data_IF_533110323551
#
_entry.id   IF_533110323551
#
_cell.length_a   1.000
_cell.length_b   1.000
_cell.length_c   1.000
_cell.angle_alpha   90.00
_cell.angle_beta   90.00
_cell.angle_gamma   90.00
#
_symmetry.space_group_name_H-M   'P 1'
#
loop_
_entity.id
_entity.type
_entity.pdbx_description
1 polymer ?
#
# COMPACT_ATOMS: atom_id res chain seq x y z
N UNK A 1 -14.17 23.31 16.61
CA UNK A 1 -14.10 21.97 15.45
C UNK A 1 -13.02 20.93 15.99
N UNK A 2 -12.90 20.07 16.61
CA UNK A 2 -12.36 18.90 17.07
C UNK A 2 -11.38 18.73 15.40
N UNK A 3 -10.03 18.65 15.49
CA UNK A 3 -9.34 17.78 14.69
C UNK A 3 -8.53 16.48 14.73
N UNK A 4 -8.81 15.60 14.01
CA UNK A 4 -7.61 14.53 14.37
C UNK A 4 -6.63 14.54 13.35
N UNK A 5 -5.46 14.32 14.07
CA UNK A 5 -3.78 14.51 13.66
C UNK A 5 -3.41 13.10 14.02
N UNK A 6 -3.97 12.53 12.37
CA UNK A 6 -3.19 10.96 12.13
C UNK A 6 -1.73 11.29 12.09
N UNK A 7 -0.74 10.93 13.32
CA UNK A 7 0.69 10.39 13.04
C UNK A 7 0.98 9.70 12.19
N UNK A 8 2.09 9.82 11.54
CA UNK A 8 2.75 8.12 11.45
C UNK A 8 3.70 7.64 12.55
N UNK A 9 3.17 6.79 13.66
CA UNK A 9 4.02 6.04 14.52
C UNK A 9 5.23 5.64 13.74
N UNK A 10 6.39 6.61 13.72
CA UNK A 10 7.89 5.70 13.76
C UNK A 10 8.33 6.26 14.92
N UNK A 11 8.52 4.30 15.56
CA UNK A 11 8.72 4.38 17.24
C UNK A 11 7.56 4.63 18.02
N UNK A 12 6.82 2.97 18.17
CA UNK A 12 5.55 3.15 19.53
C UNK A 12 6.61 3.10 21.11
N UNK A 13 7.95 3.54 20.75
CA UNK A 13 7.87 3.79 22.37
C UNK A 13 7.92 5.23 22.73
N UNK A 14 7.54 5.86 22.44
CA UNK A 14 7.70 7.78 22.30
C UNK A 14 8.99 8.35 22.40
N UNK A 15 9.77 7.54 21.83
CA UNK A 15 11.24 8.30 22.13
C UNK A 15 11.77 9.19 20.75
N UNK A 16 10.87 9.02 19.84
CA UNK A 16 10.88 10.09 18.45
C UNK A 16 10.52 11.10 18.43
N UNK A 17 9.64 11.71 18.83
CA UNK A 17 9.54 13.11 19.02
C UNK A 17 9.15 13.58 17.33
N UNK A 18 8.55 12.51 16.57
CA UNK A 18 8.23 12.83 15.38
C UNK A 18 6.50 13.40 15.67
N UNK A 19 6.01 13.06 16.26
CA UNK A 19 4.51 13.18 16.60
C UNK A 19 4.49 14.54 17.20
N UNK A 20 5.49 15.66 17.48
CA UNK A 20 5.50 16.47 18.50
C UNK A 20 4.94 17.58 17.63
N UNK A 21 3.55 18.63 18.69
CA UNK A 21 2.72 19.62 18.18
C UNK A 21 2.91 20.63 18.97
N UNK A 22 2.58 21.96 18.65
CA UNK A 22 2.38 22.98 19.88
C UNK A 22 0.94 23.35 19.35
N UNK A 23 -0.15 22.73 20.59
CA UNK A 23 -1.14 22.94 20.63
C UNK A 23 -1.50 23.98 21.91
N UNK A 24 -2.18 25.24 21.87
CA UNK A 24 -2.54 26.61 22.58
C UNK A 24 -0.98 26.76 23.70
N UNK A 25 0.46 27.08 22.31
CA UNK A 25 1.23 27.50 23.09
C UNK A 25 2.05 25.98 23.86
N UNK A 26 1.33 24.88 24.28
CA UNK A 26 1.66 23.83 24.79
C UNK A 26 2.31 22.71 23.66
N UNK A 27 3.98 22.40 24.18
CA UNK A 27 4.17 21.13 23.64
C UNK A 27 3.31 20.24 23.73
N UNK A 28 2.64 19.27 22.90
CA UNK A 28 2.17 17.72 22.79
C UNK A 28 2.83 16.81 21.80
N UNK A 29 2.37 15.47 22.01
CA UNK A 29 2.62 14.49 21.41
C UNK A 29 1.44 13.72 21.38
N UNK A 30 1.62 13.42 20.02
CA UNK A 30 0.03 12.36 19.24
C UNK A 30 -0.25 11.05 19.93
N UNK A 31 0.87 10.65 19.98
CA UNK A 31 1.63 9.29 20.97
C UNK A 31 1.56 8.94 22.19
N UNK A 32 1.47 10.40 23.17
CA UNK A 32 1.29 10.26 24.16
C UNK A 32 -0.23 10.98 24.72
N UNK A 33 -0.67 11.99 24.42
CA UNK A 33 -1.95 12.67 24.30
C UNK A 33 -3.19 13.02 24.00
N UNK A 34 -3.00 11.69 23.02
CA UNK A 34 -4.04 11.25 22.01
C UNK A 34 -3.67 12.02 20.49
N UNK A 35 -4.65 11.53 19.60
CA UNK A 35 -4.67 12.43 18.18
C UNK A 35 -5.70 13.40 17.91
N UNK A 36 -6.73 13.82 19.11
CA UNK A 36 -7.59 14.21 18.82
C UNK A 36 -7.31 15.89 20.02
N UNK A 37 -7.18 16.98 18.95
CA UNK A 37 -7.01 18.00 19.40
C UNK A 37 -8.37 19.28 18.67
N UNK A 38 -8.30 20.32 19.81
CA UNK A 38 -8.87 21.57 19.49
C UNK A 38 -7.91 22.10 18.29
N UNK A 39 -8.32 22.05 16.93
CA UNK A 39 -8.03 22.67 15.70
C UNK A 39 -7.26 24.27 15.90
N UNK A 40 -8.29 25.14 16.18
CA UNK A 40 -8.22 26.24 16.48
C UNK A 40 -6.59 26.31 16.99
N UNK A 41 -6.24 26.12 18.41
CA UNK A 41 -5.13 25.86 18.96
C UNK A 41 -3.77 25.49 18.32
N UNK A 42 -4.15 24.70 17.25
CA UNK A 42 -3.01 23.75 16.03
C UNK A 42 -1.87 24.67 16.02
N UNK A 43 -0.59 24.67 15.65
CA UNK A 43 0.06 25.36 15.23
C UNK A 43 0.75 24.85 13.86
N UNK A 44 -0.77 24.76 13.07
CA UNK A 44 -0.65 24.10 11.24
C UNK A 44 0.89 24.57 10.99
N UNK A 45 1.34 25.70 10.95
CA UNK A 45 3.12 25.94 10.11
C UNK A 45 3.89 25.36 10.61
N UNK A 46 4.16 25.19 12.07
CA UNK A 46 4.65 24.09 12.89
C UNK A 46 4.86 23.19 12.29
N UNK A 47 3.54 22.49 11.97
CA UNK A 47 3.44 21.43 12.00
C UNK A 47 4.17 20.77 10.15
N UNK A 48 3.34 21.77 9.21
CA UNK A 48 3.72 21.58 8.09
C UNK A 48 5.45 21.73 7.58
N UNK A 49 6.05 22.68 8.56
CA UNK A 49 7.37 22.82 7.77
C UNK A 49 8.06 21.07 8.75
N UNK A 50 7.74 20.80 10.23
CA UNK A 50 8.17 19.49 10.47
C UNK A 50 7.59 18.18 9.48
N UNK A 51 6.68 18.05 8.70
CA UNK A 51 6.33 17.14 7.48
C UNK A 51 7.56 17.64 6.50
N UNK A 52 7.94 18.45 6.22
CA UNK A 52 9.13 18.67 5.09
C UNK A 52 10.67 18.12 5.48
N UNK A 53 10.52 17.94 7.05
CA UNK A 53 12.31 17.47 7.23
C UNK A 53 13.00 16.59 6.45
N UNK A 54 12.31 15.08 6.40
CA UNK A 54 12.63 14.36 5.49
C UNK A 54 12.92 14.38 3.97
N UNK A 55 11.76 15.41 3.87
CA UNK A 55 11.52 15.32 2.16
C UNK A 55 12.80 15.14 1.44
N UNK A 56 13.71 15.94 1.42
CA UNK A 56 14.65 16.05 1.15
C UNK A 56 15.95 14.73 0.71
N UNK A 57 16.14 13.80 1.82
CA UNK A 57 16.49 12.98 2.09
C UNK A 57 15.76 12.03 1.28
N UNK A 58 14.22 11.38 1.20
CA UNK A 58 13.55 10.82 0.84
C UNK A 58 13.69 11.14 -0.86
N UNK A 59 13.83 12.44 -1.00
CA UNK A 59 14.00 12.92 -2.71
C UNK A 59 15.45 12.52 -3.09
N UNK A 60 16.43 12.68 -2.35
CA UNK A 60 17.29 12.08 -2.60
C UNK A 60 17.88 10.50 -2.81
N UNK A 61 16.93 9.62 -2.10
CA UNK A 61 17.06 8.15 -1.94
C UNK A 61 16.27 7.98 -3.41
N UNK A 62 14.93 8.74 -3.61
CA UNK A 62 14.27 8.59 -4.84
C UNK A 62 15.09 8.90 -5.93
N UNK A 63 15.55 9.86 -5.73
CA UNK A 63 16.68 9.94 -6.95
C UNK A 63 18.17 8.90 -7.72
N UNK A 64 18.18 8.80 -6.57
CA UNK A 64 19.55 7.88 -6.53
C UNK A 64 18.65 6.26 -7.08
N UNK A 65 17.70 6.26 -6.72
CA UNK A 65 17.20 4.78 -7.18
C UNK A 65 16.43 5.29 -8.73
N UNK A 66 16.47 6.58 -9.08
CA UNK A 66 15.65 7.49 -10.56
C UNK A 66 16.74 7.61 -11.44
N UNK A 67 18.20 7.02 -11.44
CA UNK A 67 19.34 7.51 -12.61
C UNK A 67 19.25 6.43 -13.46
N UNK A 68 18.39 6.03 -14.25
CA UNK A 68 18.21 5.38 -15.25
C UNK A 68 16.61 5.39 -15.47
N UNK A 69 16.54 6.13 -16.42
CA UNK A 69 15.27 6.20 -17.17
C UNK A 69 14.69 7.95 -17.82
N UNK A 70 15.38 8.20 -18.30
CA UNK A 70 14.36 9.61 -19.18
C UNK A 70 14.16 8.82 -20.63
N UNK A 71 12.44 8.67 -20.89
CA UNK A 71 11.68 8.58 -21.97
C UNK A 71 10.31 9.38 -22.35
N UNK A 72 10.28 9.09 -23.23
CA UNK A 72 9.41 10.27 -23.59
C UNK A 72 7.68 10.21 -23.49
N UNK A 73 6.78 11.06 -23.68
CA UNK A 73 5.65 11.60 -23.07
C UNK A 73 4.40 10.97 -24.10
N UNK A 74 4.40 9.19 -23.27
CA UNK A 74 3.47 8.75 -23.41
C UNK A 74 2.72 8.42 -22.12
N UNK A 75 1.28 8.46 -21.40
CA UNK A 75 1.24 8.22 -19.84
C UNK A 75 1.10 6.90 -20.09
N UNK A 76 2.51 6.14 -19.83
CA UNK A 76 2.86 4.96 -18.87
C UNK A 76 1.82 4.27 -18.16
N UNK A 77 1.24 5.05 -17.15
CA UNK A 77 0.81 4.89 -15.99
C UNK A 77 -0.67 4.85 -16.80
N UNK A 78 -1.24 5.21 -17.90
CA UNK A 78 -2.60 4.79 -18.13
C UNK A 78 -2.64 3.19 -18.35
N UNK A 79 -4.16 2.53 -18.12
CA UNK A 79 -4.55 1.08 -18.52
C UNK A 79 -4.06 0.80 -19.99
N UNK A 80 -4.11 1.73 -20.85
CA UNK A 80 -4.01 1.43 -22.22
C UNK A 80 -1.68 1.61 -22.34
N UNK A 81 -1.17 1.87 -21.71
CA UNK A 81 0.00 1.98 -21.82
C UNK A 81 0.46 0.43 -22.50
N UNK A 82 1.49 0.68 -23.26
CA UNK A 82 1.74 -0.55 -24.43
C UNK A 82 2.12 -2.06 -23.30
N UNK A 83 3.07 -1.73 -22.58
CA UNK A 83 3.62 -2.65 -21.64
C UNK A 83 2.02 -3.41 -21.07
N UNK A 84 1.10 -2.81 -20.14
CA UNK A 84 -0.20 -2.94 -19.64
C UNK A 84 -0.93 -3.89 -20.69
N UNK A 85 -0.95 -3.39 -22.18
CA UNK A 85 -1.89 -4.12 -22.99
C UNK A 85 -1.29 -5.34 -23.33
N UNK A 86 0.06 -5.68 -23.55
CA UNK A 86 0.96 -6.81 -23.93
C UNK A 86 0.36 -7.83 -22.73
N UNK A 87 0.78 -7.27 -21.58
CA UNK A 87 0.47 -8.09 -20.06
C UNK A 87 -1.15 -8.67 -20.35
N UNK A 88 -2.31 -8.21 -20.53
CA UNK A 88 -3.59 -8.48 -21.23
C UNK A 88 -3.99 -9.25 -21.76
N UNK A 89 -2.89 -9.22 -23.31
CA UNK A 89 -3.02 -10.02 -24.12
C UNK A 89 -2.20 -11.45 -23.80
N UNK A 90 -1.53 -11.50 -23.21
CA UNK A 90 -0.46 -12.62 -22.83
C UNK A 90 -1.36 -13.88 -22.31
N UNK A 91 -2.42 -13.32 -21.29
CA UNK A 91 -2.97 -14.26 -20.59
C UNK A 91 -4.69 -14.29 -20.92
N UNK A 92 -5.32 -15.29 -21.47
CA UNK A 92 -6.65 -15.34 -20.91
C UNK A 92 -7.41 -14.62 -20.16
N UNK A 93 -8.54 -14.16 -20.18
CA UNK A 93 -9.45 -13.82 -19.09
C UNK A 93 -9.62 -14.71 -18.20
N UNK A 94 -10.26 -15.73 -18.99
CA UNK A 94 -10.70 -17.05 -18.66
C UNK A 94 -9.81 -17.95 -17.57
N UNK A 95 -8.43 -18.32 -17.77
CA UNK A 95 -7.30 -18.85 -17.39
C UNK A 95 -7.09 -18.06 -16.51
N UNK A 96 -7.16 -16.63 -16.18
CA UNK A 96 -6.32 -15.62 -15.19
C UNK A 96 -7.30 -15.84 -14.23
N UNK A 97 -8.73 -16.26 -14.25
CA UNK A 97 -9.80 -16.66 -13.46
C UNK A 97 -9.73 -18.15 -12.87
N UNK A 98 -9.02 -18.82 -13.77
CA UNK A 98 -8.89 -20.31 -13.22
C UNK A 98 -8.01 -20.78 -12.37
N UNK A 99 -6.70 -19.60 -12.17
CA UNK A 99 -5.58 -19.52 -11.30
C UNK A 99 -6.27 -19.39 -9.96
N UNK A 100 -5.67 -20.33 -8.87
CA UNK A 100 -6.42 -20.57 -7.66
C UNK A 100 -5.57 -19.32 -6.49
N UNK A 101 -6.54 -18.72 -5.97
CA UNK A 101 -5.56 -17.85 -4.83
C UNK A 101 -4.55 -18.27 -3.93
N UNK A 102 -3.19 -17.87 -4.10
CA UNK A 102 -2.45 -17.89 -3.38
C UNK A 102 -2.70 -17.79 -1.55
N UNK A 103 -2.94 -18.38 -0.90
CA UNK A 103 -2.55 -18.20 0.42
C UNK A 103 -1.25 -17.83 0.72
N UNK A 104 -1.55 -16.83 2.29
CA UNK A 104 -0.83 -16.34 3.02
C UNK A 104 0.20 -17.36 3.53
N UNK A 105 1.92 -17.25 3.56
CA UNK A 105 2.89 -18.10 4.79
C UNK A 105 2.35 -18.18 6.26
N UNK A 106 2.13 -18.43 6.57
CA UNK A 106 1.85 -18.47 8.10
C UNK A 106 3.09 -19.77 8.80
N UNK A 107 3.21 -19.17 10.01
CA UNK A 107 4.02 -19.70 11.35
C UNK A 107 2.91 -20.94 11.34
N UNK A 108 3.46 -22.14 11.90
CA UNK A 108 2.73 -23.17 12.47
C UNK A 108 2.21 -22.78 13.87
N UNK A 109 1.10 -23.19 13.77
CA UNK A 109 -0.13 -22.66 14.81
C UNK A 109 0.86 -23.15 16.47
N UNK A 110 1.44 -24.48 16.50
CA UNK A 110 1.70 -25.06 17.83
C UNK A 110 2.56 -23.76 18.61
N UNK A 111 3.84 -23.62 17.14
CA UNK A 111 4.72 -23.03 17.67
C UNK A 111 4.42 -21.48 17.89
N UNK A 112 3.49 -20.75 17.26
CA UNK A 112 3.25 -19.73 17.58
C UNK A 112 2.45 -19.31 18.81
N UNK A 113 1.66 -20.29 19.07
CA UNK A 113 1.26 -20.41 20.71
C UNK A 113 2.28 -20.03 21.99
N UNK A 114 3.43 -20.05 21.76
CA UNK A 114 5.26 -20.24 22.67
C UNK A 114 5.80 -19.33 22.31
N UNK A 115 6.15 -18.83 20.73
CA UNK A 115 6.84 -17.69 20.60
C UNK A 115 6.01 -16.37 20.04
N UNK A 116 6.02 -15.58 21.12
CA UNK A 116 5.63 -14.44 20.26
C UNK A 116 6.69 -12.89 19.94
N UNK A 117 7.31 -13.18 19.44
CA UNK A 117 8.49 -12.83 18.98
C UNK A 117 8.60 -12.59 17.66
N UNK A 118 7.70 -12.97 16.60
CA UNK A 118 7.94 -12.54 15.30
C UNK A 118 5.86 -13.02 14.83
N UNK A 119 6.47 -12.42 13.53
CA UNK A 119 4.95 -12.31 12.59
C UNK A 119 4.37 -13.13 12.37
N UNK A 120 2.73 -13.53 12.65
CA UNK A 120 2.65 -15.07 11.98
C UNK A 120 2.57 -15.05 10.51
N UNK A 121 1.92 -13.90 10.12
CA UNK A 121 2.32 -13.77 8.59
C UNK A 121 3.54 -13.62 8.22
N UNK A 122 4.20 -14.51 7.25
CA UNK A 122 5.48 -14.41 6.80
C UNK A 122 5.65 -13.49 5.33
N UNK A 123 4.27 -12.66 4.95
CA UNK A 123 4.66 -12.59 3.17
C UNK A 123 4.67 -13.37 2.31
N UNK A 124 3.98 -13.13 1.33
CA UNK A 124 4.16 -13.81 -0.27
C UNK A 124 5.95 -13.92 -0.67
N UNK A 125 6.34 -15.35 -0.94
CA UNK A 125 7.57 -15.24 -1.58
C UNK A 125 7.18 -14.59 -3.31
N UNK A 126 8.27 -13.96 -3.72
CA UNK A 126 7.96 -14.14 -4.85
C UNK A 126 7.94 -14.30 -6.01
N UNK A 127 7.72 -15.72 -6.41
CA UNK A 127 7.11 -16.40 -7.03
C UNK A 127 5.56 -16.71 -6.41
N UNK A 128 5.12 -16.53 -5.43
CA UNK A 128 3.73 -16.36 -5.07
C UNK A 128 3.36 -15.54 -5.67
N UNK A 129 3.81 -14.25 -5.24
CA UNK A 129 3.33 -13.10 -5.60
C UNK A 129 2.98 -12.25 -7.55
N UNK A 130 4.05 -13.36 -7.31
CA UNK A 130 4.09 -12.89 -9.06
C UNK A 130 2.86 -13.80 -9.87
N UNK A 131 1.95 -15.51 -9.41
CA UNK A 131 1.00 -16.15 -9.85
C UNK A 131 -0.13 -15.35 -9.06
N UNK A 132 -0.09 -14.79 -8.12
CA UNK A 132 -1.32 -14.24 -7.47
C UNK A 132 -1.64 -12.77 -8.21
N UNK A 133 -0.29 -12.12 -8.88
CA UNK A 133 -0.78 -10.75 -9.56
C UNK A 133 -1.20 -11.25 -10.68
N UNK A 134 -0.96 -12.59 -11.66
CA UNK A 134 -1.35 -13.25 -12.69
C UNK A 134 -2.80 -13.48 -12.69
N UNK A 135 -3.71 -13.63 -11.52
CA UNK A 135 -5.39 -13.43 -11.18
C UNK A 135 -5.87 -11.99 -11.30
N UNK A 136 -4.99 -10.82 -11.57
CA UNK A 136 -5.90 -9.74 -11.93
C UNK A 136 -6.08 -9.41 -13.41
N UNK A 137 -7.04 -8.93 -13.27
CA UNK A 137 -7.87 -8.40 -14.93
C UNK A 137 -7.38 -7.58 -15.50
N UNK A 138 -7.08 -6.61 -15.06
CA UNK A 138 -6.62 -5.30 -15.44
C UNK A 138 -8.09 -4.67 -15.92
N UNK A 139 -9.38 -4.74 -15.31
CA UNK A 139 -10.61 -4.17 -15.27
C UNK A 139 -10.39 -2.81 -15.88
N UNK A 140 -11.53 -2.39 -16.94
CA UNK A 140 -11.25 -1.26 -17.22
C UNK A 140 -12.44 0.12 -16.39
N UNK A 141 -13.40 -1.04 -16.02
CA UNK A 141 -13.76 -0.09 -14.39
C UNK A 141 -13.25 -0.86 -13.33
N UNK A 142 -12.54 -0.34 -12.82
CA UNK A 142 -12.14 -1.18 -11.46
C UNK A 142 -12.61 -1.06 -9.94
N UNK A 143 -13.68 -1.76 -9.78
CA UNK A 143 -14.39 -1.19 -8.34
C UNK A 143 -13.56 -1.77 -7.61
N UNK A 144 -12.93 -2.63 -7.13
CA UNK A 144 -11.66 -2.61 -6.07
C UNK A 144 -10.97 -1.44 -5.64
N UNK A 145 -10.81 -0.21 -6.85
CA UNK A 145 -10.12 0.74 -6.45
C UNK A 145 -11.58 1.76 -5.61
N UNK A 146 -12.62 1.74 -6.29
CA UNK A 146 -13.79 2.25 -5.52
C UNK A 146 -14.03 2.07 -4.26
N UNK A 147 -13.73 0.55 -3.92
CA UNK A 147 -13.73 -0.01 -2.60
C UNK A 147 -12.36 0.60 -1.76
N UNK A 148 -11.40 0.91 -1.88
CA UNK A 148 -9.96 1.32 -1.19
C UNK A 148 -10.49 3.07 -0.83
N UNK A 149 -10.30 3.37 0.41
CA UNK A 149 -10.47 4.73 1.02
C UNK A 149 -9.77 5.92 0.03
N UNK A 150 -8.77 5.63 -0.04
CA UNK A 150 -7.42 6.05 -0.62
C UNK A 150 -7.43 6.06 -2.54
N UNK A 151 -8.27 5.02 -2.68
CA UNK A 151 -8.43 4.85 -4.19
C UNK A 151 -6.99 4.77 -4.71
N UNK A 152 -6.20 3.90 -4.43
CA UNK A 152 -5.19 3.36 -4.86
C UNK A 152 -5.04 2.61 -6.19
N UNK A 153 -4.65 2.97 -7.23
CA UNK A 153 -4.21 2.32 -8.31
C UNK A 153 -4.10 0.34 -8.40
N UNK A 154 -4.59 0.03 -7.88
CA UNK A 154 -4.44 -1.65 -7.76
C UNK A 154 -4.23 -2.28 -9.13
N UNK A 155 -5.23 -2.01 -10.19
CA UNK A 155 -4.81 -2.65 -11.10
C UNK A 155 -2.99 -2.52 -11.70
N UNK A 156 -2.56 -1.01 -11.59
CA UNK A 156 -1.63 -0.80 -12.19
C UNK A 156 -0.33 -1.26 -11.00
N UNK A 157 -0.53 -1.09 -9.97
CA UNK A 157 0.71 -1.94 -9.03
C UNK A 157 0.26 -3.03 -9.35
N UNK A 158 -0.36 -3.98 -9.28
CA UNK A 158 -0.74 -5.26 -9.70
C UNK A 158 0.65 -5.97 -10.81
N UNK A 159 -0.12 -4.99 -11.74
CA UNK A 159 0.98 -5.44 -13.44
C UNK A 159 2.09 -5.18 -12.88
N UNK A 160 2.75 -3.87 -12.49
CA UNK A 160 3.95 -4.55 -12.10
C UNK A 160 4.87 -5.30 -11.52
N UNK A 161 3.84 -5.75 -10.53
CA UNK A 161 4.07 -7.07 -9.94
C UNK A 161 4.25 -8.21 -10.62
N UNK A 162 3.14 -8.04 -11.53
CA UNK A 162 3.47 -9.36 -12.93
C UNK A 162 4.77 -9.56 -13.70
N UNK A 163 4.59 -8.23 -14.18
CA UNK A 163 6.16 -8.06 -14.82
C UNK A 163 7.29 -8.14 -14.55
N UNK A 164 7.26 -8.07 -13.16
CA UNK A 164 8.62 -8.35 -12.10
C UNK A 164 9.14 -6.54 -11.65
N UNK A 165 8.90 -6.07 -11.81
CA UNK A 165 8.95 -4.31 -11.26
C UNK A 165 8.36 -3.75 -10.23
N UNK A 166 8.83 -4.55 -9.46
CA UNK A 166 8.56 -4.42 -7.69
C UNK A 166 8.80 -3.22 -7.29
N UNK A 167 9.76 -2.15 -7.81
CA UNK A 167 9.61 -0.73 -7.50
C UNK A 167 9.28 0.01 -7.96
N UNK A 168 8.47 -0.28 -9.31
CA UNK A 168 7.25 0.62 -9.78
C UNK A 168 5.74 0.02 -8.95
N UNK A 169 5.63 -0.71 -8.79
CA UNK A 169 4.51 -1.31 -7.62
C UNK A 169 4.42 -0.62 -6.74
N UNK A 170 5.58 -0.41 -5.90
CA UNK A 170 5.85 0.15 -4.55
C UNK A 170 5.49 1.93 -4.75
N UNK A 171 6.02 2.02 -6.18
CA UNK A 171 5.76 4.17 -6.39
C UNK A 171 4.26 4.01 -6.72
N UNK A 172 4.01 2.93 -7.54
CA UNK A 172 2.62 3.13 -7.68
C UNK A 172 1.75 3.09 -6.13
N UNK A 173 1.86 2.56 -5.08
CA UNK A 173 1.39 2.57 -3.99
C UNK A 173 1.54 3.91 -3.77
N UNK A 174 2.94 4.49 -3.05
CA UNK A 174 2.95 5.66 -2.64
C UNK A 174 2.64 6.99 -3.21
N UNK A 175 2.14 6.67 -4.62
CA UNK A 175 0.92 8.16 -5.02
C UNK A 175 0.12 8.39 -3.87
N UNK A 176 -0.74 7.28 -4.09
CA UNK A 176 -2.21 7.67 -2.57
C UNK A 176 -1.65 7.17 -1.20
N UNK A 177 -1.08 6.45 -0.77
CA UNK A 177 -1.11 5.54 0.28
C UNK A 177 0.56 5.76 0.46
N UNK A 178 1.06 6.72 2.48
CA UNK A 178 1.53 7.41 2.97
C UNK A 178 2.34 6.03 3.32
N UNK A 179 1.90 5.04 3.85
CA UNK A 179 2.01 4.02 4.55
C UNK A 179 1.20 2.27 3.96
N UNK A 180 1.78 1.80 2.68
CA UNK A 180 1.33 0.96 2.10
C UNK A 180 1.90 -0.76 2.75
N UNK A 181 2.95 -0.58 3.51
CA UNK A 181 3.34 -1.86 4.39
C UNK A 181 2.49 -2.22 5.41
N UNK A 182 1.75 -0.80 6.19
CA UNK A 182 0.94 -1.21 7.37
C UNK A 182 -0.82 -1.39 6.93
N UNK A 183 -1.06 -0.62 5.66
CA UNK A 183 -2.61 -0.98 4.74
C UNK A 183 -2.61 -2.45 4.62
N UNK A 184 -1.82 -2.79 3.88
CA UNK A 184 -1.58 -4.34 3.89
C UNK A 184 -1.40 -5.27 4.43
N UNK A 185 -0.75 -5.13 6.21
CA UNK A 185 -1.74 -5.62 6.94
C UNK A 185 -2.40 -6.00 7.69
N UNK A 186 -3.19 -4.29 7.76
CA UNK A 186 -4.57 -4.23 8.41
C UNK A 186 -5.78 -3.78 8.01
N UNK A 187 -5.61 -3.66 7.23
CA UNK A 187 -6.87 -3.21 6.44
C UNK A 187 -7.83 -4.27 6.13
N UNK A 188 -8.75 -4.01 6.31
CA UNK A 188 -9.80 -5.23 6.80
C UNK A 188 -10.51 -6.09 5.03
N UNK A 189 -9.68 -6.24 4.64
CA UNK A 189 -9.72 -6.06 2.88
C UNK A 189 -10.81 -6.84 2.26
N UNK A 190 -11.58 -7.85 3.26
CA UNK A 190 -13.02 -8.44 2.85
C UNK A 190 -13.93 -7.16 2.60
N UNK A 191 -14.04 -6.20 3.42
CA UNK A 191 -14.93 -5.21 3.42
C UNK A 191 -14.54 -4.46 2.62
N UNK A 192 -13.48 -4.28 1.91
CA UNK A 192 -12.84 -3.10 1.22
C UNK A 192 -12.27 -3.20 0.00
N UNK A 193 -11.47 -3.29 -1.01
CA UNK A 193 -10.90 -3.53 -2.08
C UNK A 193 -11.38 -5.06 -2.44
N UNK A 194 -11.45 -6.05 -2.26
CA UNK A 194 -11.18 -7.27 -2.21
C UNK A 194 -12.77 -7.63 -2.33
N UNK A 195 -13.42 -6.98 -1.68
CA UNK A 195 -15.12 -7.48 -1.59
C UNK A 195 -15.57 -6.84 -2.76
N UNK A 196 -15.10 -5.70 -3.30
CA UNK A 196 -15.75 -5.26 -4.73
C UNK A 196 -14.92 -5.91 -6.13
N UNK A 197 -14.31 -7.02 -5.51
CA UNK A 197 -13.64 -7.63 -6.77
C UNK A 197 -13.85 -8.45 -7.59
N UNK A 198 -13.87 -8.40 -9.30
CA UNK A 198 -14.60 -8.63 -10.09
C UNK A 198 -14.92 -10.19 -9.84
N UNK A 199 -13.49 -11.04 -9.20
CA UNK A 199 -13.85 -12.53 -9.37
C UNK A 199 -14.73 -13.21 -8.41
N UNK A 200 -15.57 -12.28 -7.85
CA UNK A 200 -16.23 -12.62 -6.56
C UNK A 200 -17.70 -12.34 -7.69
N UNK A 201 -18.08 -11.96 -8.40
CA UNK A 201 -19.16 -11.74 -9.19
C UNK A 201 -19.41 -12.66 -9.72
N UNK A 202 -18.16 -13.48 -10.60
CA UNK A 202 -17.76 -14.83 -11.08
C UNK A 202 -18.16 -16.19 -10.75
N UNK A 203 -18.33 -16.14 -8.70
CA UNK A 203 -18.22 -17.20 -8.01
C UNK A 203 -16.57 -17.31 -7.50
N UNK A 204 -15.80 -16.84 -7.72
CA UNK A 204 -13.98 -17.38 -7.46
C UNK A 204 -13.59 -16.11 -6.16
N UNK A 205 -12.94 -16.82 -5.32
CA UNK A 205 -12.06 -15.57 -4.74
C UNK A 205 -11.65 -14.71 -5.28
N UNK A 206 -11.49 -13.48 -4.23
CA UNK A 206 -11.02 -12.43 -4.91
C UNK A 206 -9.52 -12.80 -4.95
N UNK A 207 -8.65 -11.30 -5.88
CA UNK A 207 -7.37 -11.52 -5.90
C UNK A 207 -6.43 -10.83 -4.30
N UNK A 208 -6.14 -11.87 -4.11
CA UNK A 208 -5.11 -11.29 -2.45
C UNK A 208 -4.72 -9.64 -2.97
N UNK A 209 -5.43 -8.71 -2.71
CA UNK A 209 -5.12 -6.91 -3.08
C UNK A 209 -3.81 -6.79 -1.61
N UNK A 210 -4.04 -7.15 -0.65
CA UNK A 210 -3.52 -6.80 0.60
C UNK A 210 -2.27 -7.81 0.92
N UNK A 211 -2.47 -8.53 0.14
CA UNK A 211 -0.61 -9.51 0.58
C UNK A 211 0.10 -9.28 -0.71
N UNK A 212 -0.29 -8.95 -2.26
CA UNK A 212 0.16 -8.17 -3.01
C UNK A 212 0.86 -6.51 -2.58
N UNK A 213 0.01 -5.92 -1.94
CA UNK A 213 0.30 -4.34 -1.21
C UNK A 213 1.49 -4.73 -0.21
N UNK A 214 1.12 -5.68 0.60
CA UNK A 214 2.16 -6.03 1.69
C UNK A 214 3.66 -6.39 0.89
N UNK A 215 3.67 -7.27 -0.14
CA UNK A 215 4.77 -7.79 -0.89
C UNK A 215 5.76 -6.49 -1.62
N UNK A 216 4.95 -5.81 -1.90
CA UNK A 216 5.50 -4.60 -2.74
C UNK A 216 6.01 -3.42 -1.94
N UNK A 217 5.53 -3.41 -0.84
CA UNK A 217 6.31 -2.64 0.12
C UNK A 217 6.78 -2.66 1.16
N UNK A 218 6.98 -4.31 1.88
CA UNK A 218 8.27 -4.96 2.55
C UNK A 218 9.43 -5.01 1.25
#
# INVERSE_FOLDING_TARGET
>A
TDVSLNTIMVDGTGMCGACRITVGGKTRFVCVDGPEFDGHQVDFDEMLKRMGAFKSVEQQEVNKLSAGKTSPTTDENSRNAPWRELLRKSIKAKERMDIARVRMNELDAEYRSHSRKEEVNQGLTKEQALIESKRCLDCAVPGCMEGCPVSIDIPRFIKNIERGEFLEAAKTLKETSALPAVCGRVCPQEKQCEAKCLHLKAGKEAVAIGYLERFAAD
#
